data_IF_498459708463
#
_entry.id   IF_498459708463
#
_cell.length_a   1.000
_cell.length_b   1.000
_cell.length_c   1.000
_cell.angle_alpha   90.00
_cell.angle_beta   90.00
_cell.angle_gamma   90.00
#
_symmetry.space_group_name_H-M   'P 1'
#
loop_
_entity.id
_entity.type
_entity.pdbx_description
1 polymer ?
#
# COMPACT_ATOMS: atom_id res chain seq x y z
N UNK A 1 -21.20 -10.44 8.00
CA UNK A 1 -20.57 -10.64 6.89
C UNK A 1 -20.25 -9.05 5.85
N UNK A 2 -19.25 -8.91 6.14
CA UNK A 2 -19.11 -7.43 5.09
C UNK A 2 -18.88 -7.79 3.76
N UNK A 3 -19.55 -7.54 2.73
CA UNK A 3 -19.71 -7.99 1.14
C UNK A 3 -18.45 -7.21 0.84
N UNK A 4 -17.71 -7.59 0.30
CA UNK A 4 -16.42 -6.70 -0.36
C UNK A 4 -16.52 -6.21 -1.40
N UNK A 5 -17.30 -5.48 -1.99
CA UNK A 5 -17.67 -4.61 -3.07
C UNK A 5 -16.42 -4.38 -3.89
N UNK A 6 -15.65 -5.56 -4.81
CA UNK A 6 -14.94 -5.15 -6.21
C UNK A 6 -15.07 -3.89 -6.48
N UNK A 7 -14.29 -3.03 -6.27
CA UNK A 7 -14.28 -1.66 -7.76
C UNK A 7 -12.41 -1.50 -7.86
N UNK A 8 -12.42 -0.89 -9.26
CA UNK A 8 -11.39 -0.65 -10.06
C UNK A 8 -11.53 0.90 -10.02
N UNK A 9 -10.41 1.59 -9.88
CA UNK A 9 -10.29 3.30 -9.89
C UNK A 9 -8.97 3.30 -10.65
N UNK A 10 -9.11 3.73 -12.10
CA UNK A 10 -7.75 4.49 -12.98
C UNK A 10 -7.63 5.92 -12.45
N UNK A 11 -6.31 5.55 -11.52
CA UNK A 11 -5.74 7.19 -11.14
C UNK A 11 -4.88 7.95 -12.75
N UNK A 12 -5.18 8.44 -13.25
CA UNK A 12 -4.28 8.82 -14.98
C UNK A 12 -3.75 10.41 -14.60
N UNK A 13 -2.78 10.49 -14.99
CA UNK A 13 -2.75 11.65 -15.25
C UNK A 13 -1.02 11.94 -16.16
N UNK A 14 -0.65 12.84 -16.29
CA UNK A 14 0.77 13.33 -16.93
C UNK A 14 2.08 13.05 -15.62
N UNK A 15 3.26 12.75 -16.15
CA UNK A 15 4.27 12.94 -15.04
C UNK A 15 4.35 14.22 -14.59
N UNK A 16 4.58 13.99 -12.98
CA UNK A 16 4.56 15.21 -12.30
C UNK A 16 2.97 15.64 -11.71
N UNK A 17 1.83 14.89 -12.31
CA UNK A 17 0.26 15.43 -11.59
C UNK A 17 -0.19 14.97 -10.16
N UNK A 18 1.15 14.19 -9.60
CA UNK A 18 0.79 14.28 -8.08
C UNK A 18 0.16 12.73 -7.96
N UNK A 19 0.23 11.65 -8.71
CA UNK A 19 -0.13 10.36 -8.98
C UNK A 19 0.38 9.43 -7.15
N UNK A 20 1.77 9.80 -7.40
CA UNK A 20 1.95 8.65 -6.08
C UNK A 20 1.61 9.41 -4.97
N UNK A 21 1.49 10.67 -4.82
CA UNK A 21 1.25 11.43 -3.55
C UNK A 21 0.25 11.58 -3.21
N UNK A 22 -0.89 11.10 -4.36
CA UNK A 22 -2.48 10.93 -4.26
C UNK A 22 -2.72 9.68 -3.41
N UNK A 23 -1.91 8.20 -4.08
CA UNK A 23 -2.15 7.04 -3.19
C UNK A 23 -1.14 7.18 -1.86
N UNK A 24 0.09 8.04 -1.74
CA UNK A 24 0.76 7.68 -0.46
C UNK A 24 -0.37 8.51 0.88
N UNK A 25 -1.16 9.51 0.35
CA UNK A 25 -2.31 10.52 1.28
C UNK A 25 -3.83 9.39 1.42
N UNK A 26 -3.91 9.01 0.56
CA UNK A 26 -5.00 8.00 0.72
C UNK A 26 -4.66 6.72 1.73
N UNK A 27 -3.31 6.40 1.41
CA UNK A 27 -3.04 5.19 2.32
C UNK A 27 -3.12 5.99 3.83
N UNK A 28 -2.55 7.10 4.07
CA UNK A 28 -1.98 7.51 5.38
C UNK A 28 -2.88 7.93 6.04
N UNK A 29 -4.17 8.32 5.27
CA UNK A 29 -5.46 8.62 5.95
C UNK A 29 -6.56 7.81 6.21
N UNK A 30 -6.20 6.22 5.18
CA UNK A 30 -6.92 5.03 5.81
C UNK A 30 -5.81 4.49 7.09
N UNK A 31 -4.70 4.50 7.12
CA UNK A 31 -4.21 3.85 8.57
C UNK A 31 -4.39 4.88 9.62
N UNK A 32 -5.18 6.58 9.34
CA UNK A 32 -4.97 7.14 10.87
C UNK A 32 -6.93 6.57 11.02
N UNK A 33 -7.68 6.49 10.00
CA UNK A 33 -8.89 6.38 10.15
C UNK A 33 -9.40 5.36 10.98
N UNK A 34 -8.58 3.98 10.31
CA UNK A 34 -8.57 2.57 11.09
C UNK A 34 -7.71 1.93 11.07
N UNK A 35 -6.67 1.62 12.18
CA UNK A 35 -5.24 1.44 12.57
C UNK A 35 -5.49 0.09 11.78
N UNK A 36 -6.54 -0.83 12.94
CA UNK A 36 -6.89 -1.83 13.14
C UNK A 36 -7.58 -3.02 11.88
N UNK A 37 -7.58 -1.97 10.65
CA UNK A 37 -8.76 -2.45 9.22
C UNK A 37 -8.12 -3.04 8.52
N UNK A 38 -8.50 -3.77 7.36
CA UNK A 38 -7.77 -4.78 6.53
C UNK A 38 -6.51 -4.14 5.90
N UNK A 39 -5.63 -5.62 5.82
CA UNK A 39 -4.66 -5.09 5.24
C UNK A 39 -4.46 -4.15 3.90
N UNK A 40 -3.80 -3.21 3.65
CA UNK A 40 -3.20 -2.54 2.41
C UNK A 40 -2.74 -3.09 1.52
N UNK A 41 -1.75 -3.19 0.38
CA UNK A 41 -0.92 -3.85 -0.38
C UNK A 41 -0.70 -2.61 -1.23
N UNK A 42 0.55 -2.21 -1.16
CA UNK A 42 1.00 -0.96 -1.42
C UNK A 42 2.06 -1.34 -2.83
N UNK A 43 1.82 -1.64 -4.12
CA UNK A 43 2.32 -2.91 -5.33
C UNK A 43 3.36 -1.76 -5.69
N UNK A 44 4.42 -1.38 -6.12
CA UNK A 44 5.37 -0.90 -6.77
C UNK A 44 6.35 -1.88 -7.86
N UNK A 45 7.30 -1.13 -8.81
CA UNK A 45 8.78 -1.78 -8.90
C UNK A 45 9.54 -1.97 -7.92
N UNK A 46 10.35 -2.86 -7.99
CA UNK A 46 10.83 -3.60 -7.11
C UNK A 46 12.53 -2.76 -6.89
N UNK A 47 12.53 -2.09 -8.12
CA UNK A 47 13.44 -0.08 -7.67
C UNK A 47 12.90 0.46 -6.23
N UNK A 48 11.66 0.65 -6.50
CA UNK A 48 11.06 1.59 -5.86
C UNK A 48 10.07 1.65 -4.27
N UNK A 49 10.51 -0.20 -3.81
CA UNK A 49 9.91 -0.60 -2.30
C UNK A 49 10.35 0.38 -1.61
N UNK A 50 11.69 -0.07 -1.02
CA UNK A 50 12.66 1.25 -0.13
C UNK A 50 11.83 2.78 0.13
N UNK A 51 12.21 3.31 -1.18
CA UNK A 51 11.52 4.55 -1.40
C UNK A 51 10.18 4.78 -0.40
N UNK A 52 9.26 4.00 -0.94
CA UNK A 52 7.63 3.65 -0.40
C UNK A 52 7.70 3.46 0.77
N UNK A 53 8.13 2.53 1.31
CA UNK A 53 8.71 2.60 2.49
C UNK A 53 8.75 3.61 3.49
N UNK A 54 9.90 3.98 3.02
CA UNK A 54 10.38 5.17 3.26
C UNK A 54 9.45 6.47 3.74
N UNK A 55 8.57 7.05 2.89
CA UNK A 55 7.53 7.87 2.43
C UNK A 55 6.64 7.67 3.33
N UNK A 56 6.11 6.47 3.44
CA UNK A 56 5.12 5.77 4.00
C UNK A 56 5.34 5.80 6.01
N UNK A 57 6.60 5.64 6.53
CA UNK A 57 7.39 5.41 7.91
C UNK A 57 7.51 7.20 8.27
N UNK A 58 7.93 7.83 7.41
CA UNK A 58 8.00 9.44 7.62
C UNK A 58 6.87 10.04 7.86
N UNK A 59 5.23 9.53 8.22
CA UNK A 59 4.38 10.06 8.31
C UNK A 59 4.21 10.45 9.49
N UNK A 60 4.25 11.50 9.98
CA UNK A 60 3.76 12.37 11.44
C UNK A 60 2.87 11.89 11.83
N UNK A 61 2.92 10.88 13.16
CA UNK A 61 1.58 10.86 14.20
C UNK A 61 1.09 9.15 13.78
N UNK A 62 1.82 8.24 12.91
CA UNK A 62 2.01 7.03 12.98
C UNK A 62 3.15 6.04 13.15
N UNK A 63 3.05 5.76 14.01
CA UNK A 63 4.06 5.21 15.69
C UNK A 63 4.70 3.96 15.29
N UNK A 64 4.48 3.83 13.39
CA UNK A 64 4.87 2.51 12.78
C UNK A 64 3.90 2.00 11.78
N UNK A 65 3.97 1.04 10.69
CA UNK A 65 3.31 0.64 9.99
C UNK A 65 2.99 -0.93 9.35
N UNK A 66 2.14 -1.34 10.65
CA UNK A 66 2.13 -3.05 10.75
C UNK A 66 0.59 -3.31 9.27
N UNK A 67 -0.43 -1.90 9.21
CA UNK A 67 -1.32 -2.46 8.29
C UNK A 67 -1.00 -2.26 6.82
N UNK A 68 -0.14 -1.67 6.26
CA UNK A 68 0.31 -1.00 5.20
C UNK A 68 1.48 -1.49 5.32
N UNK A 69 1.47 -2.43 3.89
CA UNK A 69 2.92 -2.98 3.66
C UNK A 69 3.15 -2.77 1.83
N UNK A 70 4.58 -2.68 1.73
CA UNK A 70 4.96 -2.42 0.52
C UNK A 70 5.30 -3.17 -0.47
N UNK A 71 4.93 -4.00 -1.34
CA UNK A 71 5.91 -5.37 -2.32
C UNK A 71 6.18 -4.91 -3.50
N UNK A 72 7.03 -5.26 -3.95
CA UNK A 72 7.24 -5.99 -5.43
C UNK A 72 6.16 -7.37 -6.09
N UNK A 73 5.89 -7.48 -7.09
CA UNK A 73 5.45 -8.61 -7.46
C UNK A 73 6.12 -9.98 -7.21
N UNK A 74 7.37 -9.49 -7.06
CA UNK A 74 8.40 -11.01 -7.14
C UNK A 74 8.08 -10.83 -5.06
N UNK A 75 8.30 -10.23 -4.43
CA UNK A 75 7.79 -9.98 -2.53
C UNK A 75 6.59 -10.93 -2.59
N UNK A 76 5.56 -10.15 -3.30
CA UNK A 76 4.16 -10.59 -3.40
C UNK A 76 3.99 -12.21 -3.40
N UNK A 77 4.57 -12.84 -4.50
CA UNK A 77 4.44 -14.07 -4.85
C UNK A 77 4.84 -14.71 -4.12
N UNK A 78 6.30 -14.17 -3.45
CA UNK A 78 6.93 -15.70 -3.02
C UNK A 78 6.00 -15.27 -1.02
N UNK A 79 5.60 -13.98 -0.93
CA UNK A 79 4.82 -13.86 0.38
C UNK A 79 3.71 -15.22 0.20
N UNK A 80 2.87 -15.45 -0.48
CA UNK A 80 1.30 -16.21 -1.19
C UNK A 80 2.17 -17.27 -1.09
N UNK A 81 3.60 -17.38 -1.38
CA UNK A 81 3.45 -19.08 -1.68
C UNK A 81 3.57 -19.72 -0.16
N UNK A 82 4.85 -18.83 0.43
CA UNK A 82 5.03 -19.17 2.11
C UNK A 82 3.59 -19.49 2.64
N UNK A 83 2.91 -18.66 2.86
CA UNK A 83 1.54 -18.23 3.24
C UNK A 83 0.36 -19.74 2.84
N UNK A 84 0.59 -20.17 1.06
CA UNK A 84 -0.23 -21.23 1.00
C UNK A 84 0.08 -22.82 0.82
N UNK A 85 1.88 -22.75 1.31
CA UNK A 85 1.99 -23.48 0.58
C UNK A 85 2.64 -24.43 -0.82
N UNK A 86 3.54 -24.20 -1.26
CA UNK A 86 4.11 -24.15 -2.69
C UNK A 86 3.47 -25.36 -3.39
#
# INVERSE_FOLDING_TARGET
MKVISMSLRFLLGRSGSGKTTTCLNEIRRKLKEEPKGNPIIYLVPEQMTFQSEYALIHTPGLGGMIRAQVFSFTRLAWRILQETGG
#
